data_IF_990574305652
#
_entry.id   IF_990574305652
#
_cell.length_a   1.000
_cell.length_b   1.000
_cell.length_c   1.000
_cell.angle_alpha   90.00
_cell.angle_beta   90.00
_cell.angle_gamma   90.00
#
_symmetry.space_group_name_H-M   'P 1'
#
loop_
_entity.id
_entity.type
_entity.pdbx_description
1 polymer ?
#
# COMPACT_ATOMS: atom_id res chain seq x y z
N UNK A 1 7.27 35.50 -41.29
CA UNK A 1 6.06 35.76 -40.24
C UNK A 1 5.64 34.84 -40.17
N UNK A 2 6.35 33.80 -39.29
CA UNK A 2 5.88 32.26 -39.29
C UNK A 2 6.30 31.81 -37.77
N UNK A 3 7.31 32.13 -37.03
CA UNK A 3 7.80 31.47 -36.16
C UNK A 3 6.86 31.58 -34.79
N UNK A 4 6.03 32.59 -34.71
CA UNK A 4 5.35 32.90 -33.79
C UNK A 4 4.13 31.61 -33.67
N UNK A 5 3.60 31.34 -34.85
CA UNK A 5 3.06 30.40 -35.10
C UNK A 5 3.01 28.73 -34.76
N UNK A 6 4.29 28.51 -34.92
CA UNK A 6 5.17 27.09 -34.70
C UNK A 6 5.64 26.92 -33.04
N UNK A 7 5.89 28.29 -32.93
CA UNK A 7 6.06 28.18 -31.28
C UNK A 7 5.10 27.51 -30.44
N UNK A 8 3.92 28.15 -30.78
CA UNK A 8 2.51 28.30 -30.03
C UNK A 8 1.96 26.91 -30.42
N UNK A 9 2.41 26.32 -31.65
CA UNK A 9 1.69 25.23 -31.58
C UNK A 9 2.28 23.96 -31.41
N UNK A 10 4.13 24.09 -30.82
CA UNK A 10 4.22 23.11 -30.18
C UNK A 10 3.90 23.45 -28.47
N UNK A 11 3.77 24.21 -27.82
CA UNK A 11 3.52 24.41 -26.54
C UNK A 11 2.08 23.76 -26.59
N UNK A 12 1.13 24.08 -27.34
CA UNK A 12 -0.29 23.30 -27.29
C UNK A 12 -0.01 21.97 -27.41
N UNK A 13 0.44 21.48 -28.41
CA UNK A 13 0.75 19.84 -28.61
C UNK A 13 1.58 19.44 -27.17
N UNK A 14 2.31 20.31 -26.78
CA UNK A 14 3.18 19.66 -25.39
C UNK A 14 2.05 19.98 -24.11
N UNK A 15 1.82 20.32 -23.78
CA UNK A 15 0.20 20.68 -22.95
C UNK A 15 -0.93 19.57 -23.08
N UNK A 16 -1.61 19.40 -24.71
CA UNK A 16 -2.59 18.79 -24.75
C UNK A 16 -2.03 17.33 -24.73
N UNK A 17 -0.86 17.05 -25.07
CA UNK A 17 -0.32 15.61 -25.11
C UNK A 17 0.42 15.39 -23.85
N UNK A 18 1.58 15.81 -23.46
CA UNK A 18 2.67 15.96 -22.36
C UNK A 18 1.42 15.58 -21.17
N UNK A 19 0.98 16.66 -20.69
CA UNK A 19 0.13 16.30 -19.26
C UNK A 19 -0.86 15.51 -18.99
N UNK A 20 -1.65 14.75 -20.06
CA UNK A 20 -2.36 14.56 -19.67
C UNK A 20 -1.29 12.47 -19.70
N UNK A 21 -0.37 12.68 -20.55
CA UNK A 21 0.35 11.60 -20.57
C UNK A 21 0.89 11.67 -19.37
N UNK A 22 1.57 12.32 -18.70
CA UNK A 22 2.12 12.37 -17.52
C UNK A 22 1.07 11.94 -16.39
N UNK A 23 -0.29 12.71 -16.14
CA UNK A 23 -1.33 12.06 -15.87
C UNK A 23 -1.32 10.68 -15.54
N UNK A 24 -2.26 10.27 -16.80
CA UNK A 24 -1.57 8.92 -16.92
C UNK A 24 -0.97 8.34 -16.04
N UNK A 25 0.21 8.51 -16.25
CA UNK A 25 1.54 7.44 -15.53
C UNK A 25 1.57 7.77 -14.00
N UNK A 26 1.37 9.17 -13.62
CA UNK A 26 1.12 9.93 -12.36
C UNK A 26 0.02 8.67 -11.28
N UNK A 27 -1.21 8.86 -11.89
CA UNK A 27 -2.60 8.47 -11.48
C UNK A 27 -2.63 6.69 -12.06
N UNK A 28 -2.48 6.31 -12.87
CA UNK A 28 -2.47 4.81 -13.16
C UNK A 28 -1.49 4.09 -12.23
N UNK A 29 -0.65 4.21 -11.45
CA UNK A 29 -0.43 3.22 -10.38
C UNK A 29 -1.12 3.76 -8.84
N UNK A 30 -2.03 4.63 -8.88
CA UNK A 30 -2.49 5.00 -7.78
C UNK A 30 -4.08 4.08 -7.74
N UNK A 31 -4.56 3.49 -9.06
CA UNK A 31 -5.79 3.10 -8.64
C UNK A 31 -5.63 1.67 -8.75
N UNK A 32 -4.49 1.02 -8.92
CA UNK A 32 -3.66 -0.25 -8.87
C UNK A 32 -3.65 -0.70 -7.40
N UNK A 33 -2.81 0.30 -6.49
CA UNK A 33 -2.63 0.35 -5.18
C UNK A 33 -3.81 0.48 -4.69
N UNK A 34 -4.77 1.97 -5.06
CA UNK A 34 -5.95 1.58 -4.22
C UNK A 34 -6.87 0.17 -3.98
N UNK A 35 -7.22 -0.40 -5.48
CA UNK A 35 -7.86 -1.65 -5.54
C UNK A 35 -6.73 -2.65 -4.50
N UNK A 36 -5.21 -2.28 -4.63
CA UNK A 36 -5.12 -3.68 -3.97
C UNK A 36 -5.02 -3.94 -2.39
N UNK A 37 -5.31 -2.49 -1.85
CA UNK A 37 -5.48 -2.27 -0.15
C UNK A 37 -7.23 -2.54 -0.11
N UNK A 38 -7.82 -2.47 -1.14
CA UNK A 38 -9.42 -2.49 -0.63
C UNK A 38 -9.97 -4.21 -0.94
N UNK A 39 -8.91 -5.00 -1.66
CA UNK A 39 -8.74 -5.82 -1.36
C UNK A 39 -8.44 -6.94 -0.22
N UNK A 40 -7.29 -6.19 0.35
CA UNK A 40 -6.72 -6.50 1.71
C UNK A 40 -7.60 -6.58 2.98
N UNK A 41 -8.80 -5.18 2.45
CA UNK A 41 -9.68 -4.31 4.04
C UNK A 41 -10.71 -5.67 3.67
N UNK A 42 -11.10 -6.09 2.90
CA UNK A 42 -12.31 -6.56 2.35
C UNK A 42 -12.48 -7.95 2.52
N UNK A 43 -10.89 -8.88 2.53
CA UNK A 43 -10.04 -10.08 3.17
C UNK A 43 -10.42 -9.80 4.71
N UNK A 44 -9.85 -9.04 5.36
CA UNK A 44 -9.86 -8.34 6.57
C UNK A 44 -11.22 -8.66 7.36
N UNK A 45 -11.87 -7.59 6.91
CA UNK A 45 -13.04 -7.25 7.25
C UNK A 45 -14.00 -8.78 7.44
N UNK A 46 -13.94 -10.06 6.48
CA UNK A 46 -14.88 -10.66 6.17
C UNK A 46 -14.34 -11.96 7.23
N UNK A 47 -12.74 -12.05 7.21
CA UNK A 47 -12.37 -13.39 7.97
C UNK A 47 -12.43 -12.66 9.94
N UNK A 48 -11.73 -11.48 9.66
CA UNK A 48 -11.87 -10.94 11.19
C UNK A 48 -12.74 -9.76 12.19
N UNK A 49 -13.91 -9.96 10.62
CA UNK A 49 -14.92 -9.19 11.48
C UNK A 49 -14.47 -7.52 11.74
N UNK A 50 -13.51 -7.45 11.49
CA UNK A 50 -12.82 -5.93 11.60
C UNK A 50 -12.20 -5.75 12.83
N UNK A 51 -11.87 -6.95 14.02
CA UNK A 51 -11.34 -7.17 15.00
C UNK A 51 -9.99 -7.65 14.81
N UNK A 52 -8.84 -6.44 15.78
CA UNK A 52 -7.83 -6.91 16.03
C UNK A 52 -7.59 -8.17 16.89
N UNK A 53 -7.95 -7.93 17.83
CA UNK A 53 -8.36 -8.78 18.74
C UNK A 53 -8.41 -10.38 18.21
N UNK A 54 -9.46 -10.55 17.13
CA UNK A 54 -9.82 -11.85 17.06
C UNK A 54 -8.57 -12.13 16.08
N UNK A 55 -8.20 -11.32 14.95
CA UNK A 55 -6.89 -11.45 14.48
C UNK A 55 -5.43 -11.97 14.94
N UNK A 56 -5.39 -11.57 15.92
CA UNK A 56 -4.09 -12.09 17.27
C UNK A 56 -5.03 -13.79 17.68
N UNK A 57 -5.89 -13.59 18.01
CA UNK A 57 -6.62 -15.17 18.28
C UNK A 57 -6.50 -16.33 17.61
N UNK A 58 -6.75 -15.94 16.08
CA UNK A 58 -7.16 -16.56 14.82
C UNK A 58 -6.12 -17.14 13.88
N UNK A 59 -5.37 -16.15 13.85
CA UNK A 59 -3.77 -15.77 12.91
C UNK A 59 -3.01 -17.05 12.89
N UNK A 60 -2.35 -17.71 12.06
CA UNK A 60 -1.42 -18.89 12.09
C UNK A 60 -0.54 -18.28 12.39
N UNK A 61 0.10 -16.70 12.28
CA UNK A 61 1.57 -16.08 13.10
C UNK A 61 1.52 -16.48 14.42
N UNK A 62 2.81 -16.99 13.91
CA UNK A 62 3.80 -16.78 15.41
C UNK A 62 4.24 -15.96 16.22
N UNK A 63 3.76 -15.56 17.45
CA UNK A 63 3.64 -14.34 18.05
C UNK A 63 5.59 -14.25 18.57
N UNK A 64 5.89 -15.66 19.27
CA UNK A 64 7.07 -15.01 19.60
C UNK A 64 8.19 -14.86 18.59
N UNK A 65 7.68 -15.54 17.24
CA UNK A 65 8.47 -14.72 16.42
C UNK A 65 8.80 -13.70 15.63
N UNK A 66 7.00 -13.00 16.05
CA UNK A 66 7.25 -11.50 15.82
C UNK A 66 8.34 -10.88 16.54
N UNK A 67 7.66 -11.28 18.13
CA UNK A 67 8.73 -10.71 19.22
C UNK A 67 10.34 -10.38 19.07
N UNK A 68 10.40 -11.79 18.58
CA UNK A 68 12.22 -12.11 18.21
C UNK A 68 12.57 -10.85 16.79
N UNK A 69 11.86 -10.61 15.75
CA UNK A 69 11.51 -9.67 14.87
C UNK A 69 11.74 -8.08 15.63
N UNK A 70 10.55 -7.95 16.54
CA UNK A 70 10.55 -6.88 17.02
C UNK A 70 11.50 -6.59 17.84
N UNK A 71 12.37 -7.28 18.56
CA UNK A 71 14.04 -6.88 19.41
C UNK A 71 14.85 -6.83 18.59
N UNK A 72 15.05 -6.84 17.09
CA UNK A 72 15.87 -6.65 16.31
C UNK A 72 16.13 -5.14 15.70
N UNK A 73 17.14 -4.39 15.39
CA UNK A 73 17.57 -3.25 14.30
C UNK A 73 16.44 -3.37 13.36
N UNK A 74 15.24 -2.32 13.14
CA UNK A 74 14.73 -2.33 12.33
C UNK A 74 13.56 -3.33 12.46
N UNK A 75 13.66 -4.10 13.18
CA UNK A 75 12.30 -5.17 13.63
C UNK A 75 11.04 -4.97 13.35
N UNK A 76 10.22 -3.80 13.96
CA UNK A 76 8.99 -3.60 13.61
C UNK A 76 8.37 -3.85 12.07
N UNK A 77 9.47 -2.82 11.35
CA UNK A 77 9.41 -3.28 9.45
C UNK A 77 9.60 -4.67 9.28
N UNK A 78 10.15 -5.38 9.65
CA UNK A 78 10.56 -6.71 8.92
C UNK A 78 9.01 -7.44 10.18
N UNK A 79 8.96 -7.01 10.94
CA UNK A 79 7.69 -8.13 12.01
C UNK A 79 6.47 -7.99 11.01
N UNK A 80 6.09 -6.45 11.00
CA UNK A 80 5.16 -5.86 9.75
C UNK A 80 4.89 -7.13 8.50
N UNK A 81 6.60 -6.74 7.70
CA UNK A 81 6.42 -8.00 6.67
C UNK A 81 6.25 -8.99 6.39
N UNK A 82 6.79 -9.49 7.92
CA UNK A 82 6.42 -11.09 8.15
C UNK A 82 5.21 -11.42 8.52
N UNK A 83 4.02 -10.76 9.26
CA UNK A 83 2.75 -10.68 9.44
C UNK A 83 2.22 -10.69 8.06
N UNK A 84 2.72 -9.54 7.03
CA UNK A 84 1.84 -9.75 5.60
C UNK A 84 2.13 -10.76 5.04
N UNK A 85 3.26 -11.55 4.78
CA UNK A 85 3.84 -12.79 4.03
C UNK A 85 2.87 -13.84 4.29
N UNK A 86 2.37 -14.23 5.67
CA UNK A 86 1.39 -15.28 6.37
C UNK A 86 0.15 -15.00 6.41
N UNK A 87 -0.16 -13.75 5.86
CA UNK A 87 -1.44 -13.17 6.33
C UNK A 87 -1.72 -11.49 5.12
N UNK A 88 -2.49 -12.23 4.09
CA UNK A 88 -2.77 -10.74 3.23
C UNK A 88 -3.26 -9.84 3.95
N UNK A 89 -2.86 -8.62 4.88
CA UNK A 89 -4.01 -7.43 5.37
C UNK A 89 -3.18 -6.77 5.31
N UNK A 90 -3.84 -5.54 5.40
CA UNK A 90 -3.43 -3.95 5.25
C UNK A 90 -2.53 -3.70 6.02
N UNK A 91 -1.39 -2.87 5.47
CA UNK A 91 -0.35 -2.48 6.31
C UNK A 91 -0.15 -1.69 7.50
N UNK A 92 -1.79 -0.94 7.36
CA UNK A 92 -1.98 -0.43 9.28
C UNK A 92 -2.53 -1.36 10.14
N UNK A 93 -3.41 -2.29 9.65
CA UNK A 93 -3.45 -3.53 10.31
C UNK A 93 -2.29 -4.15 11.09
N UNK A 94 -1.35 -4.61 9.82
CA UNK A 94 -0.51 -5.77 10.25
C UNK A 94 0.57 -4.70 11.15
N UNK A 95 0.68 -3.38 11.63
CA UNK A 95 1.13 -2.40 12.65
C UNK A 95 0.49 -2.37 13.93
N UNK A 96 -0.70 -2.60 13.56
CA UNK A 96 -1.28 -2.64 14.82
C UNK A 96 -1.39 -4.00 15.40
N UNK A 97 -1.48 -5.09 15.19
CA UNK A 97 -1.25 -6.32 15.47
C UNK A 97 0.19 -6.90 15.88
N UNK A 98 1.23 -6.24 15.25
CA UNK A 98 2.81 -6.03 16.43
C UNK A 98 2.74 -5.28 17.33
N UNK A 99 1.97 -4.45 17.41
CA UNK A 99 1.72 -3.57 18.48
C UNK A 99 0.45 -3.72 19.41
N UNK A 100 0.05 -4.38 19.14
CA UNK A 100 -0.86 -5.29 20.31
C UNK A 100 -0.41 -6.79 20.84
N UNK A 101 0.82 -7.11 20.16
CA UNK A 101 1.93 -8.38 20.82
C UNK A 101 3.07 -7.42 21.90
N UNK A 102 2.54 -7.95 22.94
CA UNK A 102 3.72 -7.39 23.79
C UNK A 102 4.23 -8.30 24.54
#
# INVERSE_FOLDING_TARGET
MNYCSSDAINVVVAIMVGIPMLAYYAFGGRERLSNKEEREFRFFRNEYSLSVERMVAESPVDRNKVLELKRKLFGRLRAIHYVRKWDPVPPRIAALFVDAIR
#
